data_IF_268099795631
#
_entry.id   IF_268099795631
#
_cell.length_a   1.000
_cell.length_b   1.000
_cell.length_c   1.000
_cell.angle_alpha   90.00
_cell.angle_beta   90.00
_cell.angle_gamma   90.00
#
_symmetry.space_group_name_H-M   'P 1'
#
loop_
_entity.id
_entity.type
_entity.pdbx_description
1 polymer ?
#
# COMPACT_ATOMS: atom_id res chain seq x y z
N UNK A 1 -69.84 53.66 23.10
CA UNK A 1 -70.34 54.28 24.59
C UNK A 1 -70.62 52.95 25.04
N UNK A 2 -70.29 52.54 25.88
CA UNK A 2 -70.25 52.21 27.34
C UNK A 2 -70.20 50.59 27.63
N UNK A 3 -69.32 50.04 28.38
CA UNK A 3 -70.33 49.65 29.84
C UNK A 3 -71.10 48.92 30.20
N UNK A 4 -71.37 47.98 30.67
CA UNK A 4 -70.29 47.24 31.63
C UNK A 4 -70.88 45.66 31.76
N UNK A 5 -70.52 44.79 32.38
CA UNK A 5 -70.73 44.10 33.48
C UNK A 5 -71.42 42.27 33.23
N UNK A 6 -70.29 41.48 34.41
CA UNK A 6 -70.62 39.79 34.79
C UNK A 6 -69.76 38.91 33.70
N UNK A 7 -69.26 38.38 34.60
CA UNK A 7 -69.10 36.93 35.87
C UNK A 7 -68.07 36.84 35.81
N UNK A 8 -68.39 36.05 36.97
CA UNK A 8 -67.48 35.27 38.25
C UNK A 8 -67.50 34.02 38.12
N UNK A 9 -66.69 33.44 37.50
CA UNK A 9 -66.25 32.01 38.22
C UNK A 9 -64.77 31.46 38.25
N UNK A 10 -64.54 31.40 39.45
CA UNK A 10 -63.98 30.27 40.23
C UNK A 10 -62.90 29.47 39.55
N UNK A 11 -61.57 29.93 40.51
CA UNK A 11 -60.66 28.36 40.84
C UNK A 11 -60.24 28.02 39.75
N UNK A 12 -59.13 28.02 39.24
CA UNK A 12 -57.82 27.01 39.78
C UNK A 12 -56.35 27.82 39.53
N UNK A 13 -55.61 27.93 40.40
CA UNK A 13 -54.35 27.74 40.19
C UNK A 13 -53.77 26.64 39.34
N UNK A 14 -52.89 26.78 38.32
CA UNK A 14 -52.15 25.39 37.77
C UNK A 14 -50.63 26.53 37.82
N UNK A 15 -49.31 26.15 38.45
CA UNK A 15 -48.43 26.38 37.93
C UNK A 15 -47.55 25.89 37.32
N UNK A 16 -46.88 27.03 36.32
CA UNK A 16 -45.58 27.22 35.21
C UNK A 16 -45.09 26.18 35.75
N UNK A 17 -44.41 24.98 34.87
CA UNK A 17 -43.34 24.13 35.12
C UNK A 17 -41.97 24.59 33.33
N UNK A 18 -41.97 26.00 34.36
CA UNK A 18 -40.51 25.89 32.88
C UNK A 18 -39.37 25.10 32.72
N UNK A 19 -39.37 24.40 32.04
CA UNK A 19 -38.25 23.48 31.39
C UNK A 19 -37.54 23.65 31.05
N UNK A 20 -36.06 24.08 31.59
CA UNK A 20 -34.83 24.13 31.14
C UNK A 20 -34.01 23.20 30.64
N UNK A 21 -34.06 23.09 29.26
CA UNK A 21 -33.31 21.75 28.80
C UNK A 21 -31.53 22.39 28.66
N UNK A 22 -30.92 21.41 29.43
CA UNK A 22 -29.46 21.97 29.35
C UNK A 22 -29.26 20.93 28.45
N UNK A 23 -29.10 20.84 27.00
CA UNK A 23 -28.54 20.06 26.38
C UNK A 23 -27.22 19.05 26.28
N UNK A 24 -27.09 18.25 27.03
CA UNK A 24 -25.08 17.87 27.32
C UNK A 24 -24.69 17.76 25.64
N UNK A 25 -23.73 18.88 25.86
CA UNK A 25 -22.51 18.69 24.85
C UNK A 25 -21.72 17.68 25.07
N UNK A 26 -22.36 16.50 23.61
CA UNK A 26 -21.18 15.60 23.77
C UNK A 26 -19.94 15.79 23.15
N UNK A 27 -18.89 16.04 23.51
CA UNK A 27 -17.52 15.97 23.45
C UNK A 27 -17.12 14.95 22.82
N UNK A 28 -17.55 14.16 21.41
CA UNK A 28 -17.23 13.31 21.04
C UNK A 28 -14.94 12.88 21.08
N UNK A 29 -14.83 11.75 21.35
CA UNK A 29 -13.42 11.40 21.66
C UNK A 29 -12.65 11.75 20.38
N UNK A 30 -11.99 12.42 20.36
CA UNK A 30 -11.13 12.24 19.08
C UNK A 30 -10.65 10.41 18.96
N UNK A 31 -10.95 9.85 18.62
CA UNK A 31 -9.91 9.13 18.45
C UNK A 31 -8.96 8.75 17.66
N UNK A 32 -7.61 8.99 18.30
CA UNK A 32 -6.31 9.38 17.08
C UNK A 32 -6.16 8.37 16.26
N UNK A 33 -6.44 9.03 15.17
CA UNK A 33 -6.45 8.15 13.86
C UNK A 33 -4.99 8.30 13.72
N UNK A 34 -4.37 7.26 13.56
CA UNK A 34 -2.90 6.49 13.14
C UNK A 34 -2.87 7.54 11.86
N UNK A 35 -1.76 8.26 11.67
CA UNK A 35 -0.81 8.75 10.45
C UNK A 35 -1.07 7.60 9.36
N UNK A 36 -1.92 8.22 8.17
CA UNK A 36 -2.14 6.98 6.87
C UNK A 36 -0.75 6.37 6.61
N UNK A 37 0.37 7.06 7.48
CA UNK A 37 2.00 6.20 6.44
C UNK A 37 1.97 5.50 7.62
N UNK A 38 1.67 5.20 9.03
CA UNK A 38 2.22 4.22 10.13
C UNK A 38 1.54 2.95 9.35
N UNK A 39 2.39 1.62 9.69
CA UNK A 39 2.11 0.57 9.98
C UNK A 39 1.12 0.69 10.89
N UNK A 40 0.27 -0.69 10.52
CA UNK A 40 -1.09 -1.13 11.26
C UNK A 40 -0.40 -1.64 12.78
N UNK A 41 -1.14 -1.61 13.41
CA UNK A 41 -0.83 -1.95 14.78
C UNK A 41 -0.67 -3.32 14.28
N UNK A 42 0.43 -3.93 15.41
CA UNK A 42 0.09 -5.92 15.70
C UNK A 42 1.71 -6.47 15.88
N UNK A 43 1.93 -7.78 16.42
CA UNK A 43 3.01 -8.78 16.34
C UNK A 43 3.81 -8.29 14.98
N UNK A 44 4.86 -7.99 15.09
CA UNK A 44 5.68 -8.05 14.00
C UNK A 44 5.65 -6.40 13.29
N UNK A 45 4.88 -5.72 14.17
CA UNK A 45 5.36 -4.24 13.51
C UNK A 45 6.86 -3.97 13.48
N UNK A 46 6.76 -3.87 14.67
CA UNK A 46 8.27 -3.25 14.64
C UNK A 46 9.80 -3.92 14.39
N UNK A 47 9.56 -4.73 14.15
CA UNK A 47 10.17 -5.65 13.39
C UNK A 47 10.86 -5.57 12.15
N UNK A 48 8.98 -5.12 11.19
CA UNK A 48 9.00 -4.33 10.25
C UNK A 48 10.01 -2.99 10.06
N UNK A 49 9.06 -1.75 11.20
CA UNK A 49 9.70 -0.89 11.33
C UNK A 49 11.37 -1.02 11.08
N UNK A 50 11.52 -1.61 11.90
CA UNK A 50 13.67 -1.81 12.09
C UNK A 50 14.31 -2.43 11.17
N UNK A 51 13.87 -3.45 10.83
CA UNK A 51 14.41 -4.48 9.58
C UNK A 51 14.70 -4.07 8.57
N UNK A 52 13.49 -3.62 8.00
CA UNK A 52 13.55 -3.07 6.30
C UNK A 52 13.67 -1.96 6.67
N UNK A 53 13.60 -1.04 7.73
CA UNK A 53 13.93 0.56 7.08
C UNK A 53 15.50 1.15 6.94
N UNK A 54 16.24 -0.26 7.45
CA UNK A 54 17.86 0.29 7.18
C UNK A 54 18.24 -0.04 5.50
N UNK A 55 17.75 -0.49 4.88
CA UNK A 55 18.31 0.30 3.20
C UNK A 55 17.04 1.10 2.38
N UNK A 56 15.66 0.96 2.46
CA UNK A 56 14.93 1.36 1.68
C UNK A 56 13.65 1.83 2.48
N UNK A 57 12.87 3.09 1.60
CA UNK A 57 11.44 3.66 2.53
C UNK A 57 10.72 2.51 3.58
N UNK A 58 9.84 2.58 4.08
CA UNK A 58 8.79 1.94 4.41
C UNK A 58 7.47 2.70 3.28
N UNK A 59 7.29 3.33 2.72
CA UNK A 59 6.38 3.57 1.91
C UNK A 59 6.56 2.74 0.75
N UNK A 60 7.36 2.31 0.20
CA UNK A 60 7.30 1.10 -0.92
C UNK A 60 7.08 -0.51 -0.11
N UNK A 61 6.98 -0.62 0.74
CA UNK A 61 6.48 -2.48 1.84
C UNK A 61 4.71 -2.02 1.91
N UNK A 62 4.13 -0.50 1.99
CA UNK A 62 3.17 -0.56 2.68
C UNK A 62 2.09 -0.03 1.21
N UNK A 63 2.83 -0.01 0.14
CA UNK A 63 1.99 0.17 -1.11
C UNK A 63 2.01 -0.96 -1.40
N UNK A 64 2.84 -2.27 -1.51
CA UNK A 64 2.54 -3.80 -1.73
C UNK A 64 1.39 -4.08 -1.26
N UNK A 65 0.61 -5.59 -1.62
CA UNK A 65 -0.21 -6.27 -1.24
C UNK A 65 0.11 -7.60 -1.87
N UNK A 66 -0.16 -8.66 -0.80
CA UNK A 66 0.49 -10.20 -1.41
C UNK A 66 -0.54 -11.02 -0.49
N UNK A 67 -0.79 -12.15 0.07
CA UNK A 67 -0.51 -13.75 0.74
C UNK A 67 0.28 -13.88 1.44
N UNK A 68 0.50 -15.08 1.80
CA UNK A 68 1.53 -15.60 2.75
C UNK A 68 2.34 -15.48 2.57
N UNK A 69 2.28 -17.19 1.55
CA UNK A 69 3.15 -17.48 0.60
C UNK A 69 4.46 -16.04 -0.17
N UNK A 70 3.55 -15.45 -0.61
CA UNK A 70 4.26 -14.12 -1.73
C UNK A 70 5.56 -13.32 -0.31
N UNK A 71 4.28 -13.14 0.89
CA UNK A 71 4.84 -12.28 1.97
C UNK A 71 6.22 -12.80 2.07
N UNK A 72 6.18 -14.13 2.72
CA UNK A 72 7.54 -14.97 2.86
C UNK A 72 8.30 -14.90 2.11
N UNK A 73 8.45 -15.51 0.71
CA UNK A 73 8.74 -15.00 0.00
C UNK A 73 10.33 -13.61 -0.25
N UNK A 74 9.26 -12.66 -0.09
CA UNK A 74 10.09 -11.41 0.17
C UNK A 74 10.70 -11.13 1.35
N UNK A 75 10.37 -11.70 2.49
CA UNK A 75 11.10 -11.67 3.71
C UNK A 75 12.62 -12.25 3.27
N UNK A 76 12.66 -13.33 3.04
CA UNK A 76 13.98 -14.57 2.38
C UNK A 76 14.85 -13.55 1.49
N UNK A 77 14.24 -12.61 0.59
CA UNK A 77 15.04 -12.05 -0.91
C UNK A 77 15.67 -11.33 0.05
N UNK A 78 14.74 -10.41 1.43
CA UNK A 78 15.57 -8.98 2.13
C UNK A 78 16.53 -9.81 2.92
N UNK A 79 16.31 -11.02 3.60
CA UNK A 79 17.15 -11.43 4.34
C UNK A 79 18.76 -12.16 3.03
N UNK A 80 18.63 -12.57 2.55
CA UNK A 80 19.42 -12.79 1.31
C UNK A 80 20.02 -11.67 0.85
N UNK A 81 19.36 -10.55 1.00
CA UNK A 81 20.43 -9.04 0.22
C UNK A 81 20.67 -8.54 2.06
N UNK A 82 20.76 -8.98 2.84
CA UNK A 82 21.51 -8.79 3.78
C UNK A 82 20.50 -7.98 5.01
N UNK A 83 19.35 -8.59 5.43
CA UNK A 83 18.23 -8.23 6.39
C UNK A 83 18.74 -8.97 7.25
N UNK A 84 18.49 -8.12 8.39
CA UNK A 84 18.75 -8.70 9.91
C UNK A 84 17.76 -9.30 10.46
N UNK A 85 17.23 -10.66 10.19
CA UNK A 85 15.84 -11.52 10.64
C UNK A 85 16.42 -12.89 11.12
N UNK A 86 16.26 -13.21 12.23
CA UNK A 86 16.65 -14.67 12.40
C UNK A 86 14.92 -15.40 12.05
N UNK A 87 15.32 -16.77 11.92
CA UNK A 87 13.60 -17.81 11.47
C UNK A 87 12.62 -17.32 11.84
N UNK A 88 12.38 -16.93 13.37
CA UNK A 88 11.31 -17.08 13.80
C UNK A 88 10.87 -15.65 13.56
N UNK A 89 11.47 -14.37 13.48
CA UNK A 89 11.24 -13.26 13.18
C UNK A 89 11.09 -13.12 12.24
N UNK A 90 11.65 -13.63 10.98
CA UNK A 90 11.44 -13.86 9.61
C UNK A 90 9.76 -14.11 9.14
N UNK A 91 9.59 -15.44 9.77
CA UNK A 91 8.07 -15.79 9.83
C UNK A 91 7.02 -15.21 10.97
N UNK A 92 7.24 -14.14 11.62
CA UNK A 92 6.49 -13.25 12.36
C UNK A 92 6.17 -12.16 11.67
N UNK A 93 7.64 -11.84 10.86
CA UNK A 93 7.24 -10.42 9.90
C UNK A 93 6.51 -11.06 8.47
N UNK A 94 6.86 -12.26 7.84
CA UNK A 94 5.54 -12.31 6.83
C UNK A 94 4.29 -12.75 7.12
N UNK A 95 3.88 -13.06 8.34
CA UNK A 95 2.28 -13.41 9.06
C UNK A 95 2.07 -12.01 9.61
N UNK A 96 2.71 -11.18 9.94
CA UNK A 96 2.06 -9.63 10.07
C UNK A 96 1.85 -9.10 8.64
N UNK A 97 2.73 -8.91 7.83
CA UNK A 97 2.76 -8.39 6.44
C UNK A 97 1.44 -8.79 5.62
N UNK A 98 1.39 -10.40 5.79
CA UNK A 98 -0.23 -11.14 5.09
C UNK A 98 -1.08 -10.76 6.15
N UNK A 99 -1.12 -10.30 7.48
CA UNK A 99 -2.50 -10.21 8.06
C UNK A 99 -2.92 -8.33 7.27
N UNK A 100 -1.91 -7.50 7.24
CA UNK A 100 -2.20 -6.30 7.89
C UNK A 100 -2.44 -5.65 6.03
N UNK A 101 -1.25 -6.23 5.37
CA UNK A 101 -0.98 -5.77 4.05
C UNK A 101 -1.80 -7.12 3.06
N UNK A 102 -2.33 -8.16 3.02
CA UNK A 102 -3.23 -8.94 2.72
C UNK A 102 -4.79 -8.57 2.60
N UNK A 103 -5.27 -9.54 1.87
CA UNK A 103 -5.12 -10.64 0.93
C UNK A 103 -4.73 -9.54 -0.53
N UNK A 104 -3.41 -10.01 -1.20
CA UNK A 104 -3.37 -9.41 -2.65
C UNK A 104 -3.99 -9.51 -3.72
N UNK A 105 -5.20 -9.37 -3.93
CA UNK A 105 -5.90 -9.42 -5.87
C UNK A 105 -5.26 -9.79 -6.61
N UNK A 106 -4.03 -9.57 -6.96
CA UNK A 106 -2.97 -9.67 -7.94
C UNK A 106 -1.62 -9.99 -6.79
N UNK A 107 -1.26 -11.48 -6.74
CA UNK A 107 0.47 -11.87 -6.10
C UNK A 107 1.10 -11.16 -6.75
N UNK A 108 2.04 -10.93 -6.42
CA UNK A 108 3.38 -9.50 -6.31
C UNK A 108 4.03 -10.71 -7.39
N UNK A 109 4.49 -12.38 -6.65
CA UNK A 109 5.26 -12.81 -8.11
C UNK A 109 3.84 -13.56 -8.73
N UNK A 110 4.61 -13.89 -9.93
CA UNK A 110 3.80 -13.91 -10.97
C UNK A 110 3.93 -15.57 -11.18
N UNK A 111 4.54 -16.53 -10.13
CA UNK A 111 4.58 -18.02 -10.17
C UNK A 111 5.12 -18.59 -11.54
N UNK A 112 5.02 -17.97 -12.23
CA UNK A 112 6.06 -17.99 -13.46
C UNK A 112 7.45 -18.22 -13.54
N UNK A 113 8.29 -19.14 -14.24
CA UNK A 113 9.40 -19.02 -14.06
C UNK A 113 10.40 -18.02 -14.58
N UNK A 114 11.33 -17.72 -13.90
CA UNK A 114 12.14 -16.63 -14.51
C UNK A 114 12.88 -17.47 -15.36
N UNK A 115 12.90 -17.00 -16.88
CA UNK A 115 14.01 -18.07 -17.41
C UNK A 115 14.93 -16.65 -17.66
N UNK A 116 16.31 -17.27 -17.92
CA UNK A 116 17.64 -16.20 -18.43
C UNK A 116 17.36 -15.08 -19.74
N UNK A 117 17.86 -13.70 -18.84
CA UNK A 117 17.18 -12.73 -19.93
C UNK A 117 18.16 -12.74 -21.02
N UNK A 118 17.85 -12.21 -22.81
CA UNK A 118 19.11 -12.55 -23.45
C UNK A 118 19.92 -11.20 -23.54
N UNK A 119 21.10 -11.84 -23.66
CA UNK A 119 22.06 -10.68 -23.46
C UNK A 119 21.79 -9.61 -24.38
N UNK A 120 21.85 -8.27 -23.76
CA UNK A 120 22.22 -7.26 -24.39
C UNK A 120 22.11 -5.49 -23.12
N UNK A 121 22.21 -4.18 -23.81
CA UNK A 121 22.21 -3.49 -22.90
C UNK A 121 21.32 -3.03 -22.16
N UNK A 122 20.93 -3.74 -21.78
CA UNK A 122 19.41 -3.34 -20.68
C UNK A 122 19.11 -4.57 -19.81
N UNK A 123 19.76 -5.79 -20.09
CA UNK A 123 19.64 -6.88 -19.86
C UNK A 123 19.87 -6.97 -18.10
N UNK A 124 21.14 -6.16 -17.57
CA UNK A 124 21.55 -6.01 -16.46
C UNK A 124 20.84 -5.46 -15.25
N UNK A 125 20.27 -4.01 -16.18
CA UNK A 125 19.31 -2.99 -15.61
C UNK A 125 18.11 -3.89 -15.41
N UNK A 126 17.47 -4.80 -16.21
CA UNK A 126 16.30 -5.32 -16.21
C UNK A 126 16.20 -6.17 -14.75
N UNK A 127 17.48 -6.84 -14.63
CA UNK A 127 17.53 -7.91 -13.37
C UNK A 127 17.92 -7.23 -12.27
N UNK A 128 18.88 -6.16 -12.26
CA UNK A 128 19.09 -4.91 -10.97
C UNK A 128 17.48 -4.07 -10.66
N UNK A 129 17.35 -3.96 -11.51
CA UNK A 129 15.76 -2.91 -11.04
C UNK A 129 14.55 -4.11 -10.57
N UNK A 130 14.30 -4.74 -12.10
CA UNK A 130 12.58 -5.27 -11.88
C UNK A 130 12.85 -5.96 -10.62
N UNK A 131 13.25 -7.41 -10.47
CA UNK A 131 13.58 -8.14 -8.98
C UNK A 131 13.68 -7.53 -7.45
N UNK A 132 14.14 -6.25 -7.76
CA UNK A 132 13.85 -5.81 -6.28
C UNK A 132 12.33 -5.65 -5.24
N UNK A 133 11.51 -5.91 -6.11
CA UNK A 133 10.27 -6.81 -5.72
C UNK A 133 9.67 -7.48 -6.02
N UNK A 134 9.49 -7.98 -7.36
CA UNK A 134 8.20 -9.24 -7.86
C UNK A 134 9.35 -10.14 -8.97
N UNK A 135 9.47 -11.04 -8.76
CA UNK A 135 9.94 -11.98 -9.88
C UNK A 135 10.07 -11.54 -11.49
N UNK A 136 10.66 -11.52 -11.90
CA UNK A 136 10.70 -11.25 -13.77
C UNK A 136 9.37 -12.20 -14.72
N UNK A 137 9.32 -13.30 -14.22
CA UNK A 137 9.36 -14.19 -15.08
C UNK A 137 7.89 -13.79 -16.06
N UNK A 138 7.12 -13.02 -15.65
CA UNK A 138 6.02 -12.26 -16.56
C UNK A 138 6.77 -11.58 -17.72
N UNK A 139 7.83 -10.89 -17.41
CA UNK A 139 8.67 -10.48 -18.98
C UNK A 139 8.51 -11.18 -19.73
N UNK A 140 9.48 -12.28 -19.78
CA UNK A 140 9.60 -13.36 -20.77
C UNK A 140 8.32 -13.76 -21.42
N UNK A 141 6.99 -14.33 -20.54
CA UNK A 141 5.60 -14.59 -21.51
C UNK A 141 4.98 -13.36 -22.07
N UNK A 142 5.23 -12.18 -22.18
CA UNK A 142 4.47 -11.36 -23.10
C UNK A 142 4.97 -10.48 -23.85
N UNK A 143 4.34 -10.33 -24.87
CA UNK A 143 5.33 -9.50 -26.30
C UNK A 143 4.48 -8.07 -25.96
N UNK A 144 4.79 -6.95 -25.78
CA UNK A 144 4.24 -6.00 -26.03
C UNK A 144 4.83 -4.91 -26.84
N UNK A 145 4.21 -4.02 -27.23
CA UNK A 145 4.43 -2.42 -28.08
C UNK A 145 5.87 -1.62 -27.35
N UNK A 146 6.81 -1.30 -28.13
CA UNK A 146 7.56 -0.01 -27.18
C UNK A 146 6.69 0.21 -26.61
N UNK A 147 5.96 1.37 -26.63
CA UNK A 147 5.29 2.15 -25.82
C UNK A 147 4.06 1.55 -24.70
N UNK A 148 3.72 0.17 -24.51
CA UNK A 148 3.42 -0.50 -23.63
C UNK A 148 4.68 -1.29 -22.67
N UNK A 149 6.26 -1.20 -23.55
CA UNK A 149 7.20 -1.57 -22.28
C UNK A 149 7.49 -0.53 -21.37
N UNK A 150 7.67 1.11 -22.09
CA UNK A 150 7.91 2.28 -21.26
C UNK A 150 7.20 2.58 -20.64
N UNK A 151 5.65 2.26 -20.46
CA UNK A 151 4.73 2.67 -19.74
C UNK A 151 4.91 1.61 -18.69
N UNK A 152 4.88 0.66 -18.50
CA UNK A 152 5.18 -0.36 -17.69
C UNK A 152 6.56 -0.34 -16.89
N UNK A 153 7.82 0.26 -17.56
CA UNK A 153 8.61 0.76 -16.37
C UNK A 153 8.75 1.81 -15.82
N UNK A 154 8.12 3.07 -16.30
CA UNK A 154 7.82 4.04 -15.92
C UNK A 154 6.76 3.42 -14.89
N UNK A 155 5.81 2.95 -14.85
CA UNK A 155 4.66 2.51 -13.73
C UNK A 155 6.00 1.97 -12.46
N UNK A 156 6.43 1.16 -12.96
CA UNK A 156 7.02 -0.05 -11.85
C UNK A 156 8.35 1.27 -11.08
N UNK A 157 8.90 1.84 -11.53
CA UNK A 157 10.03 2.56 -11.26
C UNK A 157 9.18 3.62 -10.26
N UNK A 158 8.25 4.10 -10.88
CA UNK A 158 7.64 5.15 -10.05
C UNK A 158 6.86 4.38 -8.65
N UNK A 159 6.54 3.21 -8.69
CA UNK A 159 5.89 2.90 -7.89
C UNK A 159 7.01 2.26 -6.54
N UNK A 160 8.64 1.99 -6.77
CA UNK A 160 9.58 1.86 -6.38
C UNK A 160 9.97 2.81 -5.85
N UNK A 161 9.83 4.19 -6.13
CA UNK A 161 10.27 5.62 -5.79
C UNK A 161 11.52 6.03 -6.22
N UNK A 162 11.49 6.98 -5.74
CA UNK A 162 12.87 8.18 -6.10
C UNK A 162 14.23 7.73 -5.78
N UNK A 163 14.89 7.43 -7.14
CA UNK A 163 16.31 7.29 -7.15
C UNK A 163 16.55 5.53 -7.19
N UNK A 164 15.70 5.27 -7.56
CA UNK A 164 16.08 3.42 -7.18
C UNK A 164 16.32 3.03 -9.38
N UNK A 165 16.30 4.18 -10.55
CA UNK A 165 16.84 4.34 -11.58
C UNK A 165 16.96 5.86 -12.32
N UNK A 166 17.89 6.41 -12.86
CA UNK A 166 17.97 7.42 -14.10
C UNK A 166 17.07 6.81 -14.85
N UNK A 167 16.45 8.69 -15.38
CA UNK A 167 15.72 8.56 -16.89
C UNK A 167 16.33 7.69 -17.94
N UNK A 168 17.79 7.92 -18.19
CA UNK A 168 18.46 6.75 -19.32
C UNK A 168 18.31 5.70 -18.68
N UNK A 169 18.83 4.95 -17.65
CA UNK A 169 18.38 3.88 -17.49
C UNK A 169 17.29 3.22 -17.56
N UNK A 170 15.67 4.09 -17.05
CA UNK A 170 14.25 3.54 -17.54
C UNK A 170 14.97 3.58 -18.79
N UNK A 171 15.11 4.46 -20.11
CA UNK A 171 14.84 4.17 -21.16
C UNK A 171 15.50 3.29 -21.94
N UNK A 172 16.90 2.66 -21.33
CA UNK A 172 17.57 1.86 -21.94
C UNK A 172 16.77 0.50 -21.51
N UNK A 173 16.21 0.06 -20.27
CA UNK A 173 15.02 -0.76 -19.97
C UNK A 173 14.25 -0.91 -20.80
N UNK A 174 13.36 0.46 -20.57
CA UNK A 174 12.14 -0.50 -22.09
C UNK A 174 12.83 -0.16 -23.27
N UNK A 175 13.70 0.42 -23.80
CA UNK A 175 14.48 -0.11 -25.37
C UNK A 175 14.96 -1.50 -25.37
N UNK A 176 15.65 -1.93 -24.58
CA UNK A 176 15.72 -3.34 -24.50
C UNK A 176 14.79 -4.39 -24.76
N UNK A 177 13.38 -4.37 -23.84
CA UNK A 177 12.63 -4.94 -23.33
C UNK A 177 11.87 -4.99 -25.13
N UNK A 178 11.64 -3.72 -25.43
CA UNK A 178 10.97 -3.57 -26.57
C UNK A 178 11.40 -4.42 -27.56
N UNK A 179 13.06 -4.48 -27.85
CA UNK A 179 13.89 -5.06 -28.53
C UNK A 179 13.34 -6.59 -28.32
N UNK A 180 13.39 -7.12 -27.23
CA UNK A 180 13.39 -8.78 -26.99
C UNK A 180 12.06 -9.16 -27.02
N UNK A 181 11.45 -8.03 -26.28
CA UNK A 181 9.86 -8.74 -26.18
C UNK A 181 8.74 -7.99 -27.05
N UNK A 182 9.63 -7.70 -27.61
CA UNK A 182 8.50 -6.90 -28.72
C UNK A 182 7.26 -7.49 -29.34
N UNK A 183 5.66 -6.71 -29.69
CA UNK A 183 5.10 -7.32 -30.56
C UNK A 183 5.60 -7.09 -31.74
N UNK A 184 5.60 -8.15 -33.21
CA UNK A 184 5.90 -8.17 -34.36
C UNK A 184 5.11 -6.59 -34.96
N UNK A 185 5.49 -6.37 -35.97
CA UNK A 185 4.32 -5.05 -36.53
C UNK A 185 3.67 -5.93 -37.33
N UNK A 186 2.23 -6.31 -37.67
CA UNK A 186 1.31 -6.58 -38.10
C UNK A 186 1.19 -6.51 -39.45
#
# INVERSE_FOLDING_TARGET
MRSDKVFRFWTHFSPLFALCFVAPIFVSPIWAQAPANALPAGTGRDLVAVACTQCHGLKLIMALRDGPVGWRHFVDDMILRGAQLNPEEADTVAQYLSKNLGPGTAPMQSGLKSEPLPPGDGEKLVESHCVLCHDFGRITTVARSKEEWSNTVNNMMTRAGTNIATQDEILTMASYLAAHFGKKPS
#
